data_IF_980567636904
#
_entry.id   IF_980567636904
#
_cell.length_a   1.000
_cell.length_b   1.000
_cell.length_c   1.000
_cell.angle_alpha   90.00
_cell.angle_beta   90.00
_cell.angle_gamma   90.00
#
_symmetry.space_group_name_H-M   'P 1'
#
loop_
_entity.id
_entity.type
_entity.pdbx_description
1 polymer ?
#
# COMPACT_ATOMS: atom_id res chain seq x y z
N UNK A 1 2.92 -9.64 -32.42
CA UNK A 1 2.12 -10.03 -31.26
C UNK A 1 2.36 -11.23 -31.05
N UNK A 2 2.17 -12.17 -31.84
CA UNK A 2 2.07 -13.60 -31.98
C UNK A 2 3.06 -14.41 -31.00
N UNK A 3 3.90 -13.63 -30.76
CA UNK A 3 5.25 -14.06 -30.04
C UNK A 3 4.63 -13.47 -28.47
N UNK A 4 4.29 -12.59 -28.67
CA UNK A 4 4.20 -12.10 -27.10
C UNK A 4 3.23 -13.44 -26.58
N UNK A 5 1.85 -13.49 -27.37
CA UNK A 5 0.89 -14.32 -26.70
C UNK A 5 1.40 -15.59 -26.52
N UNK A 6 2.26 -16.40 -27.69
CA UNK A 6 2.88 -17.68 -27.33
C UNK A 6 3.58 -17.91 -25.97
N UNK A 7 4.45 -16.58 -25.22
CA UNK A 7 4.91 -16.15 -24.47
C UNK A 7 4.21 -16.41 -23.00
N UNK A 8 3.57 -15.34 -22.92
CA UNK A 8 2.36 -14.81 -22.11
C UNK A 8 1.54 -16.02 -21.57
N UNK A 9 1.20 -17.22 -22.87
CA UNK A 9 0.15 -18.18 -22.54
C UNK A 9 1.04 -19.01 -22.55
N UNK A 10 2.27 -20.01 -22.86
CA UNK A 10 2.76 -21.03 -22.41
C UNK A 10 3.72 -21.04 -21.27
N UNK A 11 4.80 -19.75 -21.27
CA UNK A 11 5.25 -19.49 -20.14
C UNK A 11 4.62 -18.79 -18.96
N UNK A 12 3.13 -18.56 -18.73
CA UNK A 12 3.02 -17.88 -18.16
C UNK A 12 3.41 -16.57 -17.38
N UNK A 13 4.37 -15.86 -18.03
CA UNK A 13 5.09 -14.33 -17.77
C UNK A 13 4.04 -13.32 -18.19
N UNK A 14 4.20 -12.64 -16.82
CA UNK A 14 3.40 -11.02 -16.41
C UNK A 14 4.05 -10.18 -18.23
N UNK A 15 3.09 -9.51 -18.74
CA UNK A 15 3.75 -8.31 -19.76
C UNK A 15 5.04 -7.78 -19.37
N UNK A 16 4.98 -7.35 -18.36
CA UNK A 16 6.46 -7.05 -17.22
C UNK A 16 7.47 -7.64 -17.42
N UNK A 17 7.41 -8.88 -17.18
CA UNK A 17 8.54 -9.85 -17.68
C UNK A 17 8.67 -9.95 -18.72
N UNK A 18 8.06 -10.20 -19.82
CA UNK A 18 7.65 -10.31 -20.98
C UNK A 18 8.67 -9.34 -22.15
N UNK A 19 8.17 -7.99 -21.49
CA UNK A 19 9.35 -6.47 -22.21
C UNK A 19 10.45 -6.55 -21.62
N UNK A 20 10.37 -7.16 -20.46
CA UNK A 20 11.98 -6.72 -19.61
C UNK A 20 12.70 -8.01 -20.57
N UNK A 21 12.73 -8.76 -20.63
CA UNK A 21 13.11 -10.00 -20.87
C UNK A 21 13.64 -9.78 -22.71
N UNK A 22 12.60 -9.22 -23.64
CA UNK A 22 12.77 -9.23 -24.69
C UNK A 22 13.93 -8.01 -24.96
N UNK A 23 13.83 -6.95 -23.86
CA UNK A 23 15.15 -6.26 -24.20
C UNK A 23 15.98 -6.57 -23.86
N UNK A 24 15.90 -7.68 -22.57
CA UNK A 24 17.64 -7.74 -22.02
C UNK A 24 17.82 -8.78 -22.93
N UNK A 25 17.62 -9.53 -23.58
CA UNK A 25 18.16 -10.32 -24.56
C UNK A 25 18.29 -10.01 -26.08
N UNK A 26 18.16 -8.31 -26.29
CA UNK A 26 18.03 -7.56 -27.43
C UNK A 26 17.21 -8.96 -28.57
N UNK A 27 15.99 -9.44 -28.08
CA UNK A 27 15.17 -10.83 -29.28
C UNK A 27 14.88 -9.25 -30.32
N UNK A 28 14.46 -8.39 -30.72
CA UNK A 28 13.66 -7.65 -31.52
C UNK A 28 14.50 -6.15 -31.38
N UNK A 29 14.49 -5.34 -32.04
CA UNK A 29 14.56 -4.00 -31.93
C UNK A 29 13.98 -3.45 -31.15
N UNK A 30 14.47 -1.96 -30.47
CA UNK A 30 13.48 -1.49 -29.42
C UNK A 30 12.16 -0.47 -29.80
N UNK A 31 12.35 -0.25 -30.90
CA UNK A 31 11.07 0.38 -31.69
C UNK A 31 10.03 -0.61 -31.81
N UNK A 32 10.25 -1.60 -32.01
CA UNK A 32 9.02 -3.41 -31.81
C UNK A 32 8.91 -3.56 -30.88
N UNK A 33 9.52 -3.70 -29.95
CA UNK A 33 8.96 -3.84 -28.73
C UNK A 33 8.67 -2.91 -27.87
N UNK A 34 6.96 -3.34 -27.31
CA UNK A 34 5.71 -2.21 -26.98
C UNK A 34 6.32 -2.04 -25.50
N UNK A 35 5.67 -0.76 -25.04
CA UNK A 35 5.74 -0.73 -23.74
C UNK A 35 4.84 -1.45 -23.16
N UNK A 36 5.24 -1.74 -21.87
CA UNK A 36 4.50 -2.53 -20.80
C UNK A 36 3.01 -1.78 -20.93
N UNK A 37 2.63 -0.66 -20.98
CA UNK A 37 1.19 -0.23 -20.79
C UNK A 37 0.65 -0.45 -22.04
N UNK A 38 1.23 0.01 -23.31
CA UNK A 38 0.38 -0.41 -24.44
C UNK A 38 0.00 -1.63 -24.47
N UNK A 39 1.06 -3.28 -23.92
CA UNK A 39 0.71 -4.43 -24.04
C UNK A 39 -0.68 -4.27 -22.91
N UNK A 40 -0.90 -4.14 -21.71
CA UNK A 40 -1.73 -3.89 -21.20
C UNK A 40 -3.06 -3.40 -21.90
N UNK A 41 -3.12 -2.40 -22.36
CA UNK A 41 -3.96 -1.79 -23.53
C UNK A 41 -4.47 -2.93 -24.58
N UNK A 42 -3.63 -3.67 -25.28
CA UNK A 42 -4.05 -4.80 -25.98
C UNK A 42 -4.80 -5.49 -25.98
N UNK A 43 -4.33 -6.11 -24.32
CA UNK A 43 -4.96 -7.37 -24.04
C UNK A 43 -6.57 -6.75 -23.48
N UNK A 44 -6.54 -5.12 -22.95
CA UNK A 44 -8.06 -4.75 -22.59
C UNK A 44 -8.53 -4.84 -23.50
N UNK A 45 -8.17 -4.42 -24.72
CA UNK A 45 -9.07 -4.29 -26.20
C UNK A 45 -9.04 -5.46 -26.67
N UNK A 46 -8.76 -6.23 -26.16
CA UNK A 46 -8.69 -7.73 -26.86
C UNK A 46 -7.87 -8.06 -28.01
N UNK A 47 -7.19 -7.38 -28.53
CA UNK A 47 -6.29 -7.64 -29.19
C UNK A 47 -5.58 -8.40 -29.68
N UNK A 48 -5.22 -9.08 -28.06
CA UNK A 48 -4.26 -10.02 -27.77
C UNK A 48 -5.06 -10.70 -27.64
N UNK A 49 -4.60 -12.99 -27.40
CA UNK A 49 -5.69 -13.82 -26.88
C UNK A 49 -5.14 -14.03 -25.65
N UNK A 50 -4.39 -13.50 -25.24
CA UNK A 50 -3.99 -13.57 -23.39
C UNK A 50 -4.83 -12.99 -23.14
N UNK A 51 -4.99 -13.38 -21.83
CA UNK A 51 -5.92 -12.66 -20.81
C UNK A 51 -5.97 -12.30 -19.77
N UNK A 52 -5.96 -10.99 -19.04
CA UNK A 52 -4.87 -10.94 -17.72
C UNK A 52 -5.60 -11.75 -16.63
N UNK A 53 -7.06 -12.39 -16.80
CA UNK A 53 -7.21 -13.52 -15.74
C UNK A 53 -6.60 -14.92 -15.76
N UNK A 54 -5.85 -14.77 -16.86
CA UNK A 54 -4.25 -15.96 -16.81
C UNK A 54 -3.13 -15.71 -15.84
N UNK A 55 -3.34 -14.73 -15.61
CA UNK A 55 -2.48 -14.00 -14.78
C UNK A 55 -2.65 -14.05 -12.93
N UNK A 56 -3.06 -15.09 -12.90
CA UNK A 56 -3.45 -15.66 -11.18
C UNK A 56 -2.58 -14.56 -10.44
N UNK A 57 -1.42 -14.09 -10.38
CA UNK A 57 -0.62 -13.61 -9.28
C UNK A 57 -0.89 -12.15 -8.81
N UNK A 58 -1.82 -11.69 -9.50
CA UNK A 58 -2.10 -9.92 -9.01
C UNK A 58 -3.33 -10.11 -7.34
N UNK A 59 -3.70 -11.52 -7.52
CA UNK A 59 -4.97 -11.92 -5.99
C UNK A 59 -4.60 -12.48 -5.21
N UNK A 60 -3.59 -12.57 -5.43
CA UNK A 60 -2.88 -13.71 -3.79
C UNK A 60 -2.84 -12.56 -2.54
N UNK A 61 -3.36 -11.83 -2.04
CA UNK A 61 -3.60 -10.64 -0.83
C UNK A 61 -2.67 -11.68 -0.02
N UNK A 62 -0.89 -11.79 0.46
CA UNK A 62 -0.72 -11.86 1.64
C UNK A 62 -1.11 -11.84 2.77
N UNK A 63 -1.97 -13.37 3.58
CA UNK A 63 -2.55 -13.29 4.86
C UNK A 63 -0.78 -12.66 5.55
N UNK A 64 -1.04 -11.50 6.32
CA UNK A 64 -0.05 -11.48 7.16
C UNK A 64 -0.44 -12.62 8.60
N UNK A 65 0.38 -13.37 9.19
CA UNK A 65 0.20 -13.46 9.89
C UNK A 65 -0.17 -12.96 11.10
N UNK A 66 -1.03 -12.95 11.98
CA UNK A 66 -1.58 -12.32 12.84
C UNK A 66 -0.43 -11.59 14.01
N UNK A 67 0.06 -10.62 14.52
CA UNK A 67 1.09 -10.63 15.09
C UNK A 67 0.29 -9.73 16.12
N UNK A 68 1.03 -10.73 17.44
CA UNK A 68 0.29 -9.95 19.08
C UNK A 68 1.29 -8.89 19.26
N UNK A 69 1.30 -7.71 18.49
CA UNK A 69 1.63 -6.60 19.56
C UNK A 69 1.04 -6.45 20.62
N UNK A 70 1.58 -6.35 21.57
CA UNK A 70 1.14 -5.39 23.07
C UNK A 70 1.23 -4.22 22.26
N UNK A 71 0.27 -3.43 22.95
CA UNK A 71 -0.01 -1.94 22.31
C UNK A 71 1.13 -1.03 23.65
N UNK A 72 2.11 -0.53 22.70
CA UNK A 72 2.86 -0.23 23.72
C UNK A 72 2.54 1.30 24.62
N UNK A 73 1.59 1.85 23.85
CA UNK A 73 1.06 3.10 24.25
C UNK A 73 -0.31 2.75 25.85
N UNK A 74 0.25 3.69 26.78
CA UNK A 74 -1.09 3.52 27.98
C UNK A 74 -1.82 4.67 27.47
N UNK A 75 -3.07 4.31 27.28
CA UNK A 75 -4.00 5.13 27.09
C UNK A 75 -4.17 5.90 28.46
N UNK A 76 -4.81 7.27 28.79
CA UNK A 76 -4.73 8.02 29.75
C UNK A 76 -6.33 7.40 30.32
N UNK A 77 -6.67 8.36 32.15
CA UNK A 77 -7.55 7.22 32.76
C UNK A 77 -8.85 7.61 31.84
N UNK A 78 -9.69 6.73 32.60
CA UNK A 78 -11.45 6.23 32.28
C UNK A 78 -12.28 7.83 32.02
N UNK A 79 -12.60 7.88 30.85
CA UNK A 79 -13.98 9.38 30.92
C UNK A 79 -14.41 9.88 31.99
N UNK A 80 -15.37 8.87 33.15
CA UNK A 80 -15.73 8.97 34.24
C UNK A 80 -14.70 9.97 35.12
N UNK A 81 -13.52 9.36 35.14
CA UNK A 81 -12.11 10.24 36.13
C UNK A 81 -11.83 11.80 35.23
N UNK A 82 -12.39 11.76 34.58
CA UNK A 82 -12.24 13.40 33.91
C UNK A 82 -12.58 14.42 34.64
N UNK A 83 -12.23 15.39 34.82
CA UNK A 83 -12.35 16.20 35.85
C UNK A 83 -14.07 17.16 34.91
N UNK A 84 -14.85 18.00 35.70
CA UNK A 84 -16.15 18.50 35.58
C UNK A 84 -15.96 19.12 34.71
N UNK A 85 -15.09 20.42 34.99
CA UNK A 85 -14.21 21.51 33.99
C UNK A 85 -13.78 21.10 32.87
N UNK A 86 -13.58 20.35 32.22
CA UNK A 86 -13.29 19.77 31.07
C UNK A 86 -14.80 19.23 30.19
N UNK A 87 -15.87 18.43 30.71
CA UNK A 87 -16.97 18.51 30.62
C UNK A 87 -17.81 20.01 30.11
N UNK A 88 -17.91 20.76 30.98
CA UNK A 88 -18.49 22.01 30.77
C UNK A 88 -17.58 23.28 30.21
N UNK A 89 -16.91 23.02 29.07
CA UNK A 89 -16.04 23.45 28.30
C UNK A 89 -16.12 24.74 28.16
N UNK A 90 -15.70 25.45 29.44
CA UNK A 90 -15.47 26.68 29.81
C UNK A 90 -13.85 27.74 29.40
N UNK A 91 -13.47 26.45 29.29
CA UNK A 91 -11.57 27.28 29.12
C UNK A 91 -12.04 27.28 27.37
N UNK A 92 -11.45 28.59 26.73
CA UNK A 92 -11.68 28.50 25.42
C UNK A 92 -11.06 30.11 25.25
N UNK A 93 -9.79 30.11 25.60
CA UNK A 93 -9.26 31.37 25.12
C UNK A 93 -8.66 32.25 26.31
N UNK A 94 -8.30 32.00 27.63
CA UNK A 94 -7.45 32.28 28.38
C UNK A 94 -5.75 32.24 28.48
N UNK A 95 -5.26 33.21 27.42
CA UNK A 95 -3.38 33.18 27.21
C UNK A 95 -3.49 34.08 28.33
N UNK A 96 -3.03 33.06 29.36
CA UNK A 96 -1.61 34.01 30.39
C UNK A 96 -0.56 32.68 30.61
N UNK A 97 0.43 33.19 30.08
CA UNK A 97 1.61 32.61 30.95
C UNK A 97 1.63 32.76 32.09
N UNK A 98 1.60 32.05 33.29
CA UNK A 98 3.04 31.81 34.58
C UNK A 98 2.64 30.48 34.95
N UNK A 99 4.50 29.86 34.97
CA UNK A 99 4.27 28.95 36.02
C UNK A 99 3.61 28.64 37.33
N UNK A 100 3.22 27.42 37.46
CA UNK A 100 3.01 26.64 38.71
C UNK A 100 2.15 25.22 37.79
N UNK A 101 2.97 24.70 37.45
CA UNK A 101 2.95 22.78 37.36
C UNK A 101 4.02 22.28 37.30
N UNK A 102 4.82 22.33 38.49
CA UNK A 102 6.05 21.62 38.41
C UNK A 102 6.50 21.05 40.34
N UNK A 103 4.98 21.22 40.83
CA UNK A 103 5.20 20.22 42.22
C UNK A 103 3.87 18.76 42.13
N UNK A 104 3.43 18.43 41.60
CA UNK A 104 2.97 17.31 41.87
C UNK A 104 3.25 15.59 41.23
N UNK A 105 4.52 15.61 41.06
CA UNK A 105 4.80 14.10 40.91
C UNK A 105 6.09 13.79 42.03
N UNK A 106 6.25 13.48 43.18
CA UNK A 106 7.32 12.66 43.99
C UNK A 106 7.20 11.41 43.21
N UNK A 107 8.56 11.53 42.47
CA UNK A 107 9.13 9.75 41.87
C UNK A 107 9.63 9.20 43.64
N UNK A 108 8.89 8.21 43.51
CA UNK A 108 9.56 7.10 44.53
C UNK A 108 9.37 5.89 43.72
#
# INVERSE_FOLDING_TARGET
>A
MAYADHQMKKEKYSPDVHVGRAKKLNLFPHEEIPCTTTLYNYIDLGLMETKNIDQHLKIRRKTNKSRNRRNKKIFGDLIEKRPDMVDKRECFGALSRREHVWNMYPYH
#
